data_IF_193952813850
#
_entry.id   IF_193952813850
#
_cell.length_a   1.000
_cell.length_b   1.000
_cell.length_c   1.000
_cell.angle_alpha   90.00
_cell.angle_beta   90.00
_cell.angle_gamma   90.00
#
_symmetry.space_group_name_H-M   'P 1'
#
loop_
_entity.id
_entity.type
_entity.pdbx_description
1 polymer ?
#
# COMPACT_ATOMS: atom_id res chain seq x y z
N UNK A 1 18.95 10.47 -0.13
CA UNK A 1 17.59 10.34 -1.03
C UNK A 1 17.20 12.05 -0.92
N UNK A 2 17.08 12.78 -1.79
CA UNK A 2 16.40 13.86 -1.68
C UNK A 2 14.86 14.18 -1.36
N UNK A 3 14.46 14.90 -0.60
CA UNK A 3 12.90 14.88 -0.62
C UNK A 3 11.95 14.49 -1.88
N UNK A 4 12.18 14.72 -3.09
CA UNK A 4 12.23 15.00 -4.47
C UNK A 4 12.25 13.55 -4.49
N UNK A 5 13.05 13.17 -4.54
CA UNK A 5 13.43 11.55 -4.66
C UNK A 5 12.34 10.59 -3.99
N UNK A 6 12.80 11.04 -2.84
CA UNK A 6 11.00 10.16 -1.73
C UNK A 6 9.63 10.38 -2.44
N UNK A 7 9.07 11.01 -2.91
CA UNK A 7 8.20 11.39 -2.94
C UNK A 7 7.61 10.79 -4.50
N UNK A 8 9.02 11.04 -5.51
CA UNK A 8 8.39 9.88 -6.52
C UNK A 8 9.04 8.36 -6.08
N UNK A 9 9.84 7.98 -5.23
CA UNK A 9 9.50 6.93 -4.76
C UNK A 9 8.09 5.98 -4.20
N UNK A 10 7.88 6.61 -3.57
CA UNK A 10 6.46 6.79 -2.69
C UNK A 10 4.97 6.70 -3.72
N UNK A 11 5.15 7.80 -4.83
CA UNK A 11 3.95 7.50 -5.93
C UNK A 11 4.20 6.27 -7.25
N UNK A 12 5.65 5.93 -6.81
CA UNK A 12 5.79 4.72 -7.80
C UNK A 12 5.29 3.48 -6.88
N UNK A 13 5.55 3.07 -5.85
CA UNK A 13 4.86 2.09 -4.76
C UNK A 13 3.64 1.84 -5.09
N UNK A 14 2.87 3.36 -4.55
CA UNK A 14 1.69 3.59 -4.83
C UNK A 14 0.78 2.85 -5.53
N UNK A 15 1.51 3.58 -6.72
CA UNK A 15 0.71 3.22 -8.12
C UNK A 15 1.10 1.85 -8.89
N UNK A 16 1.80 1.12 -8.41
CA UNK A 16 2.43 -0.39 -8.30
C UNK A 16 1.20 -1.30 -7.67
N UNK A 17 1.01 -0.65 -6.43
CA UNK A 17 -0.03 -1.39 -5.70
C UNK A 17 -1.11 -1.67 -5.95
N UNK A 18 -1.92 0.08 -6.14
CA UNK A 18 -3.02 0.20 -7.07
C UNK A 18 -2.56 -0.82 -8.50
N UNK A 19 -2.40 -0.62 -9.41
CA UNK A 19 -1.88 -1.69 -10.35
C UNK A 19 -2.20 -3.32 -10.40
N UNK A 20 -1.61 -3.93 -9.31
CA UNK A 20 -1.69 -4.79 -8.60
C UNK A 20 -3.48 -5.09 -8.28
N UNK A 21 -3.78 -4.52 -7.32
CA UNK A 21 -4.96 -4.68 -7.00
C UNK A 21 -5.63 -4.45 -8.12
N UNK A 22 -5.99 -3.56 -9.22
CA UNK A 22 -6.48 -3.07 -9.92
C UNK A 22 -6.64 -4.70 -11.26
N UNK A 23 -5.92 -5.10 -11.58
CA UNK A 23 -5.69 -6.57 -12.00
C UNK A 23 -6.27 -7.84 -11.06
N UNK A 24 -6.20 -7.59 -9.80
CA UNK A 24 -6.53 -8.25 -9.73
C UNK A 24 -8.22 -8.50 -9.60
N UNK A 25 -8.93 -7.43 -9.66
CA UNK A 25 -10.01 -7.04 -9.76
C UNK A 25 -10.58 -7.65 -11.12
N UNK A 26 -9.90 -7.74 -12.38
CA UNK A 26 -9.70 -7.75 -13.42
C UNK A 26 -9.96 -9.15 -13.70
N UNK A 27 -9.13 -9.72 -13.27
CA UNK A 27 -9.17 -11.28 -13.09
C UNK A 27 -10.35 -12.28 -11.96
N UNK A 28 -11.02 -11.37 -11.73
CA UNK A 28 -12.47 -11.45 -10.78
C UNK A 28 -11.80 -12.25 -9.45
N UNK A 29 -10.68 -12.24 -8.51
CA UNK A 29 -10.41 -12.60 -7.84
C UNK A 29 -10.96 -12.07 -6.63
N UNK A 30 -11.15 -11.18 -7.11
CA UNK A 30 -11.74 -9.43 -5.54
C UNK A 30 -13.36 -9.01 -6.00
N UNK A 31 -14.38 -9.41 -5.70
CA UNK A 31 -15.51 -8.54 -6.00
C UNK A 31 -15.17 -7.18 -5.76
N UNK A 32 -16.20 -6.45 -6.67
CA UNK A 32 -15.86 -5.08 -7.05
C UNK A 32 -15.94 -4.03 -5.96
N UNK A 33 -16.97 -4.72 -5.11
CA UNK A 33 -17.65 -4.08 -4.33
C UNK A 33 -16.27 -3.72 -3.26
N UNK A 34 -15.93 -5.20 -2.26
CA UNK A 34 -14.60 -4.93 -1.49
C UNK A 34 -13.35 -4.14 -1.97
N UNK A 35 -13.09 -4.45 -3.43
CA UNK A 35 -11.96 -3.71 -4.00
C UNK A 35 -12.78 -1.98 -3.93
N UNK A 36 -13.38 -1.60 -3.87
CA UNK A 36 -14.02 -0.70 -3.72
C UNK A 36 -14.22 0.23 -2.30
N UNK A 37 -14.01 -0.35 -1.31
CA UNK A 37 -14.48 -0.31 0.14
C UNK A 37 -12.45 -0.22 0.33
N UNK A 38 -12.10 -1.03 0.10
CA UNK A 38 -10.14 -1.40 0.20
C UNK A 38 -9.54 -0.30 -0.62
N UNK A 39 -9.87 0.10 -1.75
CA UNK A 39 -8.82 1.26 -2.37
C UNK A 39 -9.37 2.64 -1.83
N UNK A 40 -10.47 2.87 -1.20
CA UNK A 40 -10.97 4.20 -0.53
C UNK A 40 -9.49 4.67 1.11
N UNK A 41 -9.71 4.45 1.56
CA UNK A 41 -8.53 4.28 2.46
C UNK A 41 -7.57 5.08 2.04
N UNK A 42 -6.55 3.85 1.17
CA UNK A 42 -5.75 3.64 0.49
C UNK A 42 -5.71 5.05 -0.42
N UNK A 43 -6.56 5.52 -1.15
CA UNK A 43 -6.68 7.23 -1.87
C UNK A 43 -6.21 7.98 -0.46
N UNK A 44 -7.34 8.48 0.73
CA UNK A 44 -7.05 9.38 1.32
C UNK A 44 -6.08 9.31 1.80
N UNK A 45 -5.12 8.13 2.65
CA UNK A 45 -3.82 8.38 3.10
C UNK A 45 -2.76 8.71 2.17
N UNK A 46 -3.13 8.27 0.59
CA UNK A 46 -1.97 8.36 -0.45
C UNK A 46 -1.79 10.48 -0.45
N UNK A 47 -2.79 10.52 -0.57
CA UNK A 47 -3.48 12.49 -0.35
C UNK A 47 -3.05 13.12 1.18
N UNK A 48 -2.70 12.67 1.69
CA UNK A 48 -2.22 13.04 3.09
C UNK A 48 -1.13 13.08 2.89
N UNK A 49 -0.41 11.95 3.10
CA UNK A 49 1.22 11.60 2.50
C UNK A 49 1.84 12.40 1.77
N UNK A 50 1.51 12.65 0.72
CA UNK A 50 1.77 13.49 -0.80
C UNK A 50 2.21 14.62 -0.34
N UNK A 51 1.14 15.59 0.93
CA UNK A 51 1.68 16.56 1.90
C UNK A 51 2.24 16.68 3.14
N UNK A 52 3.39 15.24 2.94
CA UNK A 52 4.24 14.86 4.07
C UNK A 52 3.67 15.41 5.39
N UNK A 53 2.26 15.21 6.05
CA UNK A 53 1.74 15.19 7.14
C UNK A 53 2.46 13.97 7.87
N UNK A 54 3.38 14.26 9.01
CA UNK A 54 3.79 13.27 9.59
C UNK A 54 2.80 12.43 10.17
N UNK A 55 2.28 12.85 11.23
CA UNK A 55 0.78 11.98 11.47
C UNK A 55 0.58 10.99 10.78
N UNK A 56 -0.03 11.52 9.49
CA UNK A 56 -0.70 10.38 8.41
C UNK A 56 0.42 9.34 7.94
N UNK A 57 1.53 9.29 8.24
CA UNK A 57 2.41 8.09 7.72
C UNK A 57 2.28 7.48 8.82
N UNK A 58 2.32 7.40 10.36
CA UNK A 58 1.67 7.00 11.48
C UNK A 58 0.89 5.91 11.01
N UNK A 59 -0.32 6.91 10.98
CA UNK A 59 -1.78 6.26 10.76
C UNK A 59 -1.60 5.51 9.85
N UNK A 60 -1.07 5.83 8.73
CA UNK A 60 -1.21 5.07 7.72
C UNK A 60 -0.18 3.45 7.41
N UNK A 61 0.14 3.51 8.53
CA UNK A 61 1.48 2.26 9.10
C UNK A 61 0.36 1.60 9.90
N UNK A 62 -0.09 1.83 10.68
CA UNK A 62 -1.80 0.66 11.56
C UNK A 62 -2.76 0.33 10.08
N UNK A 63 -2.92 1.13 9.49
CA UNK A 63 -3.89 0.96 8.57
C UNK A 63 -3.54 -0.22 7.39
N UNK A 64 -1.94 -0.02 7.33
CA UNK A 64 -1.28 -0.77 6.33
C UNK A 64 -0.91 -2.48 6.92
N UNK A 65 -1.13 -2.73 8.24
CA UNK A 65 -1.21 -3.78 9.18
C UNK A 65 -1.96 -4.79 9.10
N UNK A 66 -3.42 -4.16 8.58
CA UNK A 66 -4.59 -4.76 8.41
C UNK A 66 -4.56 -5.25 7.00
N UNK A 67 -4.17 -4.72 5.48
CA UNK A 67 -3.56 -4.70 4.28
C UNK A 67 -3.16 -6.16 4.72
N UNK A 68 -1.88 -6.10 5.45
CA UNK A 68 -0.65 -7.14 5.19
C UNK A 68 -1.37 -8.17 5.87
N UNK A 69 -2.66 -8.21 6.58
CA UNK A 69 -2.70 -9.40 7.31
C UNK A 69 -4.21 -9.95 6.42
N UNK A 70 -4.56 -9.40 5.64
CA UNK A 70 -5.58 -9.66 4.37
C UNK A 70 -4.99 -10.14 3.64
N UNK A 71 -3.77 -9.54 3.41
CA UNK A 71 -2.75 -10.19 2.02
C UNK A 71 -2.20 -11.65 2.76
N UNK A 72 -1.72 -11.75 3.58
CA UNK A 72 -1.32 -13.13 4.24
C UNK A 72 -1.84 -13.84 4.32
N UNK A 73 -3.29 -14.11 5.08
CA UNK A 73 -4.12 -15.02 4.76
C UNK A 73 -4.49 -15.53 3.39
N UNK A 74 -4.59 -14.53 2.55
CA UNK A 74 -4.43 -14.88 0.69
C UNK A 74 -3.92 -15.56 0.47
N UNK A 75 -2.32 -15.33 0.56
CA UNK A 75 -0.91 -15.93 0.59
C UNK A 75 -0.75 -17.10 1.20
N UNK A 76 -1.08 -17.83 1.82
CA UNK A 76 -0.75 -18.67 2.88
C UNK A 76 -1.99 -19.89 3.54
N UNK A 77 -3.23 -18.94 2.77
CA UNK A 77 -4.33 -19.74 3.82
C UNK A 77 -5.20 -20.28 1.99
N UNK A 78 -5.02 -20.05 0.76
CA UNK A 78 -5.52 -20.11 -0.34
C UNK A 78 -4.91 -20.55 -1.23
N UNK A 79 -5.08 -21.12 -2.38
CA UNK A 79 -4.24 -21.64 -3.99
C UNK A 79 -3.35 -20.46 -4.10
N UNK A 80 -2.32 -21.59 -4.27
CA UNK A 80 -1.32 -20.83 -4.38
C UNK A 80 -1.13 -19.39 -6.07
N UNK A 81 -0.64 -18.31 -5.37
CA UNK A 81 -1.18 -17.24 -6.81
C UNK A 81 -0.11 -16.06 -6.91
N UNK A 82 0.28 -15.78 -7.84
CA UNK A 82 1.51 -15.01 -8.06
C UNK A 82 1.31 -13.73 -7.77
N UNK A 83 -0.04 -12.77 -8.19
CA UNK A 83 -0.62 -11.81 -8.05
C UNK A 83 -0.58 -11.81 -6.27
N UNK A 84 -1.50 -12.47 -5.54
CA UNK A 84 -1.52 -12.30 -4.27
C UNK A 84 -0.41 -12.01 -3.27
N UNK A 85 0.74 -12.56 -3.86
CA UNK A 85 2.38 -12.77 -3.62
C UNK A 85 3.07 -11.31 -3.72
N UNK A 86 2.56 -10.78 -5.16
CA UNK A 86 3.17 -9.30 -5.31
C UNK A 86 2.54 -8.46 -4.74
N UNK A 87 1.20 -8.79 -4.49
CA UNK A 87 0.67 -7.75 -3.37
C UNK A 87 0.92 -7.62 -1.59
N UNK A 88 1.49 -8.37 -1.71
CA UNK A 88 1.91 -9.23 -0.43
C UNK A 88 3.29 -8.09 -0.11
N UNK A 89 4.44 -8.37 -1.24
CA UNK A 89 5.25 -7.95 -0.72
C UNK A 89 5.91 -6.61 -0.81
N UNK A 90 4.78 -6.15 -1.87
CA UNK A 90 4.38 -4.13 -2.54
C UNK A 90 3.98 -3.63 -1.14
N UNK A 91 2.80 -4.33 -0.19
CA UNK A 91 2.88 -3.47 1.29
C UNK A 91 3.39 -4.03 2.03
N UNK A 92 4.13 -4.83 2.30
CA UNK A 92 5.92 -5.08 3.08
C UNK A 92 6.79 -4.23 2.56
N UNK A 93 7.04 -3.29 0.82
CA UNK A 93 7.89 -2.47 0.88
C UNK A 93 7.66 -1.12 1.06
N UNK A 94 5.98 -1.03 1.02
CA UNK A 94 5.34 0.34 1.31
C UNK A 94 5.26 0.35 2.76
N UNK A 95 5.16 -0.51 3.76
CA UNK A 95 5.15 -0.44 5.72
C UNK A 95 6.70 0.32 5.28
N UNK A 96 7.31 -0.80 5.42
CA UNK A 96 8.95 -0.10 5.60
C UNK A 96 9.70 1.08 4.99
N UNK A 97 8.73 1.85 4.19
CA UNK A 97 9.47 2.77 3.31
C UNK A 97 8.12 4.05 3.77
N UNK A 98 6.84 3.56 4.42
CA UNK A 98 6.52 4.62 5.26
C UNK A 98 7.13 4.67 6.74
N UNK A 99 7.35 3.72 6.74
CA UNK A 99 8.14 3.92 8.77
C UNK A 99 8.70 4.82 8.37
N UNK A 100 10.23 4.89 7.67
CA UNK A 100 10.77 5.62 7.36
C UNK A 100 10.77 7.35 7.11
N UNK A 101 9.51 7.56 6.28
CA UNK A 101 9.42 8.31 6.13
C UNK A 101 9.08 9.67 7.34
N UNK A 102 8.84 9.95 8.39
CA UNK A 102 8.82 10.71 9.19
C UNK A 102 10.29 11.36 9.53
N UNK A 103 11.19 10.03 9.60
CA UNK A 103 12.83 10.59 9.84
C UNK A 103 13.25 11.29 8.80
N UNK A 104 12.46 11.04 7.60
CA UNK A 104 13.40 11.57 6.46
C UNK A 104 12.82 12.95 5.90
N UNK A 105 11.26 13.92 6.53
CA UNK A 105 10.91 14.60 6.30
C UNK A 105 11.77 15.71 7.24
N UNK A 106 11.76 15.10 8.79
CA UNK A 106 12.19 15.83 9.86
C UNK A 106 13.96 16.14 9.90
N UNK A 107 14.59 15.64 8.44
CA UNK A 107 16.61 15.68 8.40
C UNK A 107 16.41 16.40 7.69
#
# INVERSE_FOLDING_TARGET
MTLKQYKILTHLIFFSLFTVKYISVHLNRIDLGLYIIWILPLLVFYFYISKLYVRAYQWFCFFLLIYFLSSSLRVFGTHFNYLDISEFVLICILFIHMMFGPKKINS
#
